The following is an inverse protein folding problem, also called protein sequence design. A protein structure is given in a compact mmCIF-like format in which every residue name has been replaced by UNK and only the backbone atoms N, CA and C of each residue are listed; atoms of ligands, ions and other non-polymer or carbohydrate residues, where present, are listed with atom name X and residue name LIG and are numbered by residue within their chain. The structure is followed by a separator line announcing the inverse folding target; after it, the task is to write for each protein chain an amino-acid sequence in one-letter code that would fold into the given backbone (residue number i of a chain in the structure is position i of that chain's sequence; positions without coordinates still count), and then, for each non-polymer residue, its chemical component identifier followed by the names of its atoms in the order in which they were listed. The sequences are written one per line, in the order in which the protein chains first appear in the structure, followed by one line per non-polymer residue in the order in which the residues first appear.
data_IF_422542176856
#
_entry.id   IF_422542176856
#
_cell.length_a   1.000
_cell.length_b   1.000
_cell.length_c   1.000
_cell.angle_alpha   90.00
_cell.angle_beta   90.00
_cell.angle_gamma   90.00
#
_symmetry.space_group_name_H-M   'P 1'
#
loop_
_entity.id
_entity.type
_entity.pdbx_description
1 polymer ?
#
# COMPACT_ATOMS: atom_id res chain seq x y z
N UNK A 1 1.04 -66.49 -14.63
CA UNK A 1 -0.26 -65.62 -15.15
C UNK A 1 0.04 -63.97 -15.21
N UNK A 2 0.68 -63.62 -15.98
CA UNK A 2 0.36 -63.60 -17.69
C UNK A 2 -0.95 -63.46 -18.08
N UNK A 3 -1.51 -62.46 -18.65
CA UNK A 3 -1.15 -62.12 -20.25
C UNK A 3 -1.67 -61.16 -20.80
N UNK A 4 -0.72 -59.61 -21.29
CA UNK A 4 -0.79 -59.12 -22.20
C UNK A 4 -2.06 -58.35 -23.11
N UNK A 5 -2.49 -56.89 -23.05
CA UNK A 5 -2.07 -56.14 -24.53
C UNK A 5 -2.28 -56.49 -25.54
N UNK A 6 -2.96 -55.46 -25.90
CA UNK A 6 -3.05 -54.87 -27.56
C UNK A 6 -3.63 -53.61 -27.85
N UNK A 7 -2.65 -52.90 -28.73
CA UNK A 7 -3.16 -51.49 -29.11
C UNK A 7 -4.35 -51.65 -30.57
N UNK A 8 -4.87 -50.83 -31.32
CA UNK A 8 -4.79 -50.09 -32.51
C UNK A 8 -5.52 -49.14 -32.91
N UNK A 9 -4.70 -47.97 -33.66
CA UNK A 9 -4.99 -47.00 -34.36
C UNK A 9 -4.97 -47.59 -36.04
N UNK A 10 -5.56 -47.08 -36.84
CA UNK A 10 -5.25 -45.55 -37.54
C UNK A 10 -6.48 -45.09 -38.17
N UNK A 11 -6.20 -43.51 -38.35
CA UNK A 11 -6.12 -42.75 -39.76
C UNK A 11 -6.98 -42.55 -40.59
N UNK A 12 -7.29 -41.12 -41.33
CA UNK A 12 -6.52 -40.13 -41.68
C UNK A 12 -7.88 -39.30 -42.48
N UNK A 13 -7.51 -37.72 -42.92
CA UNK A 13 -7.52 -36.74 -44.01
C UNK A 13 -8.79 -36.07 -43.62
N UNK A 14 -8.94 -34.45 -44.13
CA UNK A 14 -8.29 -34.41 -44.63
C UNK A 14 -8.96 -32.71 -44.87
N UNK A 15 -7.57 -31.57 -45.19
CA UNK A 15 -8.21 -30.29 -45.78
C UNK A 15 -8.54 -29.16 -45.40
N UNK A 16 -8.39 -28.24 -45.62
CA UNK A 16 -8.69 -26.40 -45.79
C UNK A 16 -8.84 -26.31 -46.93
N UNK A 17 -9.36 -25.28 -47.45
CA UNK A 17 -8.91 -24.16 -47.83
C UNK A 17 -9.40 -22.63 -47.22
N UNK A 18 -8.65 -21.55 -48.06
CA UNK A 18 -8.43 -20.22 -47.79
C UNK A 18 -9.34 -19.65 -48.58
N UNK A 19 -9.49 -18.14 -48.49
CA UNK A 19 -9.72 -17.12 -49.46
C UNK A 19 -10.76 -16.10 -48.30
N UNK A 20 -11.26 -14.63 -48.39
CA UNK A 20 -10.14 -13.69 -48.79
C UNK A 20 -10.44 -12.30 -48.23
N UNK A 21 -9.97 -11.81 -48.17
CA UNK A 21 -8.97 -10.26 -47.90
C UNK A 21 -9.70 -9.15 -48.95
N UNK A 22 -10.22 -8.06 -48.77
CA UNK A 22 -10.19 -7.00 -49.07
C UNK A 22 -9.56 -5.46 -48.88
N UNK A 23 -8.52 -5.26 -49.54
CA UNK A 23 -8.08 -3.89 -49.48
C UNK A 23 -8.91 -2.97 -50.36
N UNK A 24 -8.65 -1.50 -49.60
CA UNK A 24 -8.82 -0.38 -50.64
C UNK A 24 -8.52 0.67 -50.04
N UNK A 25 -7.49 1.49 -50.21
CA UNK A 25 -7.32 2.90 -50.81
C UNK A 25 -7.98 3.52 -49.98
N UNK A 26 -6.83 4.65 -49.57
CA UNK A 26 -6.42 6.08 -49.35
C UNK A 26 -7.52 6.77 -49.30
N UNK A 27 -7.18 7.95 -48.48
CA UNK A 27 -7.27 9.41 -48.99
C UNK A 27 -6.78 10.28 -47.86
N UNK A 28 -5.64 10.97 -48.32
CA UNK A 28 -4.85 11.90 -47.35
C UNK A 28 -5.64 13.19 -47.44
N UNK A 29 -6.24 13.48 -46.32
CA UNK A 29 -6.05 15.23 -46.24
C UNK A 29 -6.25 16.06 -44.98
N UNK A 30 -5.00 16.35 -44.96
CA UNK A 30 -4.97 17.94 -43.99
C UNK A 30 -5.23 18.97 -44.21
N UNK A 31 -5.52 19.90 -43.58
CA UNK A 31 -5.64 21.29 -44.05
C UNK A 31 -4.76 21.51 -42.30
N UNK A 32 -3.64 22.82 -42.86
CA UNK A 32 -3.63 23.66 -41.94
C UNK A 32 -4.35 25.16 -41.87
N UNK A 33 -4.99 25.31 -40.86
CA UNK A 33 -5.19 26.74 -40.63
C UNK A 33 -5.02 27.86 -39.12
N UNK A 34 -4.47 28.66 -39.41
CA UNK A 34 -3.99 29.71 -38.21
C UNK A 34 -5.44 30.22 -37.38
N UNK A 35 -4.95 30.30 -36.18
CA UNK A 35 -5.10 31.66 -35.41
C UNK A 35 -4.31 31.84 -34.15
N UNK A 36 -3.59 33.22 -34.63
CA UNK A 36 -2.49 34.03 -33.62
C UNK A 36 -3.65 34.67 -32.57
N UNK A 37 -3.71 34.10 -30.85
CA UNK A 37 -4.03 35.16 -30.31
C UNK A 37 -2.69 35.92 -29.07
N UNK A 38 -2.32 36.85 -29.98
CA UNK A 38 -1.13 37.67 -28.80
C UNK A 38 -2.02 38.12 -27.75
N UNK A 39 -1.59 38.05 -26.71
CA UNK A 39 -2.10 38.97 -25.26
C UNK A 39 -0.63 39.73 -25.02
N UNK A 40 -0.80 40.64 -25.26
CA UNK A 40 0.71 41.80 -24.80
C UNK A 40 0.36 41.97 -23.34
N UNK A 41 1.04 41.71 -22.37
CA UNK A 41 0.95 42.38 -20.97
C UNK A 41 1.97 43.30 -21.10
N UNK A 42 1.73 44.70 -20.73
CA UNK A 42 2.73 45.49 -20.47
C UNK A 42 2.99 45.80 -19.24
N UNK A 43 4.59 45.43 -18.89
CA UNK A 43 5.46 45.80 -18.02
C UNK A 43 5.50 47.35 -17.94
N UNK A 44 4.90 47.95 -16.71
CA UNK A 44 5.03 50.06 -16.60
C UNK A 44 6.01 49.76 -15.11
N UNK A 45 7.38 50.12 -15.53
CA UNK A 45 8.08 50.58 -14.60
C UNK A 45 7.34 52.02 -14.05
N UNK A 46 7.26 52.56 -12.67
CA UNK A 46 7.80 53.61 -12.50
C UNK A 46 8.30 53.71 -10.57
N UNK A 47 9.41 53.94 -10.78
CA UNK A 47 9.88 54.95 -9.33
C UNK A 47 9.20 56.03 -9.21
N UNK A 48 8.89 55.87 -7.63
CA UNK A 48 9.07 57.62 -6.86
C UNK A 48 9.28 57.29 -5.52
N UNK A 49 10.69 57.22 -4.91
CA UNK A 49 10.94 57.40 -3.54
C UNK A 49 9.42 58.81 -2.84
N UNK A 50 9.55 58.24 -1.61
CA UNK A 50 9.38 59.63 -0.60
C UNK A 50 9.22 58.87 1.49
N UNK A 51 9.95 59.37 1.60
CA UNK A 51 10.79 59.35 3.18
C UNK A 51 9.00 59.77 3.77
N UNK A 52 9.43 59.17 5.10
CA UNK A 52 9.14 59.76 6.59
C UNK A 52 8.69 59.10 7.76
N UNK A 53 9.50 59.41 8.35
CA UNK A 53 8.88 59.18 10.08
C UNK A 53 8.04 57.80 10.85
N UNK A 54 9.18 57.54 11.39
CA UNK A 54 9.17 56.74 12.66
C UNK A 54 7.69 57.48 13.74
N UNK A 55 6.77 57.07 14.56
CA UNK A 55 5.84 57.20 15.75
C UNK A 55 5.97 55.71 16.24
N UNK A 56 6.54 55.36 17.13
CA UNK A 56 6.06 54.96 18.37
C UNK A 56 4.66 55.24 19.00
N UNK A 57 3.87 53.56 19.01
CA UNK A 57 2.68 53.81 19.51
C UNK A 57 2.77 53.28 20.71
N UNK A 58 3.43 53.48 22.13
CA UNK A 58 3.50 52.71 23.33
C UNK A 58 2.26 52.29 24.15
N UNK A 59 1.70 50.95 23.79
CA UNK A 59 1.13 50.80 24.70
C UNK A 59 1.42 50.75 26.13
N UNK A 60 1.16 51.09 27.25
CA UNK A 60 1.34 50.77 28.50
C UNK A 60 0.32 50.02 29.07
N UNK A 61 0.25 48.71 29.53
CA UNK A 61 -1.01 48.20 30.15
C UNK A 61 0.44 47.90 31.36
N UNK A 62 0.07 48.56 32.30
CA UNK A 62 0.70 48.36 33.80
C UNK A 62 0.28 47.21 34.51
N UNK A 63 1.11 46.16 34.62
CA UNK A 63 0.56 44.99 35.73
C UNK A 63 2.27 44.57 35.82
N UNK A 64 1.78 45.49 37.85
CA UNK A 64 2.94 44.58 38.00
C UNK A 64 3.35 43.73 38.34
N UNK A 65 4.81 43.58 38.79
CA UNK A 65 5.72 42.21 38.31
C UNK A 65 5.57 41.68 40.05
N UNK A 66 4.99 40.54 40.23
CA UNK A 66 5.08 39.85 41.01
C UNK A 66 6.25 38.74 41.06
N UNK A 67 6.89 38.76 41.45
CA UNK A 67 8.06 37.74 41.76
C UNK A 67 7.22 36.72 41.68
N UNK A 68 7.42 35.49 40.68
CA UNK A 68 7.29 34.08 40.31
C UNK A 68 8.68 33.36 40.47
N UNK A 69 8.96 32.66 40.72
CA UNK A 69 10.09 31.79 40.93
C UNK A 69 10.19 31.41 39.30
N UNK A 70 11.10 31.19 38.76
CA UNK A 70 11.48 31.04 37.12
C UNK A 70 10.83 28.99 37.37
N UNK A 71 9.67 28.75 37.05
CA UNK A 71 9.26 26.90 36.31
C UNK A 71 9.99 27.62 35.11
N UNK A 72 11.12 27.13 34.59
CA UNK A 72 12.06 26.92 32.97
C UNK A 72 11.00 25.57 32.46
N UNK A 73 9.93 26.34 31.83
CA UNK A 73 9.34 25.20 30.85
C UNK A 73 10.77 24.47 30.12
N UNK A 74 10.67 23.12 30.71
CA UNK A 74 11.43 22.31 29.70
C UNK A 74 10.96 21.78 28.62
N UNK A 75 10.83 22.32 27.99
CA UNK A 75 10.18 21.69 26.38
C UNK A 75 11.08 20.87 26.28
N UNK A 76 10.36 19.47 26.74
CA UNK A 76 11.26 18.13 26.42
C UNK A 76 11.44 17.96 25.14
N UNK A 77 12.67 18.08 24.66
CA UNK A 77 13.11 18.00 23.76
C UNK A 77 12.90 16.79 22.98
N UNK A 78 11.86 16.41 22.06
CA UNK A 78 11.27 15.05 21.66
C UNK A 78 12.71 14.83 20.91
N UNK A 79 13.35 13.42 21.00
CA UNK A 79 14.52 13.29 20.59
C UNK A 79 14.51 12.51 19.02
N UNK A 80 15.83 13.50 18.15
CA UNK A 80 15.58 13.62 16.80
C UNK A 80 15.19 11.93 16.74
N UNK A 81 14.38 11.78 15.63
CA UNK A 81 14.68 10.17 15.35
C UNK A 81 15.69 9.95 14.96
N UNK A 82 16.36 8.72 15.14
CA UNK A 82 17.51 7.75 14.58
C UNK A 82 17.47 7.48 13.69
N UNK A 83 16.44 7.01 12.93
CA UNK A 83 16.22 6.58 11.51
C UNK A 83 15.76 7.56 10.77
N UNK A 84 15.61 7.57 9.46
CA UNK A 84 14.70 8.42 8.30
C UNK A 84 13.72 8.11 8.26
N UNK A 85 12.66 9.10 7.63
CA UNK A 85 11.46 8.48 7.18
C UNK A 85 11.15 7.85 6.42
N UNK A 86 10.56 6.52 6.00
CA UNK A 86 10.41 5.44 5.01
C UNK A 86 9.08 6.16 4.18
N UNK A 87 9.56 5.95 2.62
CA UNK A 87 8.18 5.99 1.75
C UNK A 87 8.01 4.54 1.60
N UNK A 88 6.36 4.69 2.13
CA UNK A 88 5.25 3.51 1.95
C UNK A 88 4.87 3.58 0.57
N UNK A 89 4.54 2.47 0.33
CA UNK A 89 3.43 2.14 -0.99
C UNK A 89 2.52 1.45 -0.21
N UNK A 90 0.95 1.69 -0.40
CA UNK A 90 0.28 0.99 0.29
C UNK A 90 -0.84 0.46 -1.09
N UNK A 91 -1.20 -1.16 -1.01
CA UNK A 91 -2.35 -1.49 -2.32
C UNK A 91 -3.25 -1.86 -1.77
N UNK A 92 -4.47 -1.59 -2.34
CA UNK A 92 -5.33 -1.52 -1.80
C UNK A 92 -6.90 -2.08 -2.95
N UNK A 93 -7.65 -3.00 -2.40
CA UNK A 93 -8.86 -3.63 -3.35
C UNK A 93 -10.57 -3.36 -2.89
N UNK A 94 -10.26 -2.92 -1.69
CA UNK A 94 -11.55 -2.15 -1.07
C UNK A 94 -11.77 -0.90 -0.27
N UNK A 95 -12.35 -0.94 0.57
CA UNK A 95 -12.89 -0.22 1.68
C UNK A 95 -11.36 0.31 2.19
N UNK A 96 -10.29 -0.09 2.37
CA UNK A 96 -8.99 0.41 3.21
C UNK A 96 -8.91 0.81 4.36
N UNK A 97 -9.76 -0.07 5.19
CA UNK A 97 -9.44 0.15 6.52
C UNK A 97 -8.48 0.19 7.40
N UNK A 98 -7.45 -0.65 7.01
CA UNK A 98 -6.63 -1.03 7.36
C UNK A 98 -4.94 -0.23 7.08
N UNK A 99 -5.30 0.48 5.47
CA UNK A 99 -4.58 1.31 4.99
C UNK A 99 -4.74 2.84 5.87
N UNK A 100 -6.27 3.17 6.26
CA UNK A 100 -6.31 4.21 7.06
C UNK A 100 -5.65 4.28 8.13
N UNK A 101 -5.64 3.46 8.83
CA UNK A 101 -4.90 2.77 10.45
C UNK A 101 -3.40 3.48 10.23
N UNK A 102 -2.99 2.99 8.94
CA UNK A 102 -1.43 2.69 9.04
C UNK A 102 -1.01 4.34 8.48
N UNK A 103 -1.94 4.78 7.60
CA UNK A 103 -1.66 6.69 7.74
C UNK A 103 -2.30 7.16 8.53
N UNK A 104 -2.99 7.17 9.65
CA UNK A 104 -3.55 7.81 10.76
C UNK A 104 -1.94 7.53 11.37
N UNK A 105 -1.67 6.46 12.03
CA UNK A 105 0.01 6.21 12.48
C UNK A 105 1.08 7.01 12.07
N UNK A 106 0.91 7.10 10.57
CA UNK A 106 2.18 8.12 9.97
C UNK A 106 1.78 9.68 10.58
N UNK A 107 0.85 9.67 10.65
CA UNK A 107 0.13 11.47 10.68
C UNK A 107 1.39 11.56 12.29
N UNK A 108 0.02 10.69 13.60
CA UNK A 108 0.41 11.10 14.97
C UNK A 108 2.31 10.91 15.14
N UNK A 109 3.14 9.78 14.37
CA UNK A 109 4.11 9.68 14.48
C UNK A 109 4.61 8.26 14.83
N UNK A 110 3.44 7.09 15.36
CA UNK A 110 3.81 6.14 15.30
C UNK A 110 4.45 5.17 14.40
N UNK A 111 4.13 5.81 13.28
CA UNK A 111 4.85 5.05 12.10
C UNK A 111 5.74 6.03 11.73
N UNK A 112 7.37 5.33 11.64
CA UNK A 112 7.91 6.14 11.37
C UNK A 112 8.19 6.53 9.68
N UNK A 113 7.14 6.61 8.96
CA UNK A 113 6.79 6.65 7.32
C UNK A 113 5.92 7.57 6.85
N UNK A 114 6.23 7.59 5.56
CA UNK A 114 5.23 8.29 4.81
C UNK A 114 4.46 7.69 3.90
N UNK A 115 2.96 7.45 3.48
CA UNK A 115 2.06 6.62 2.81
C UNK A 115 2.23 7.68 1.28
N UNK A 116 3.10 7.71 0.77
CA UNK A 116 3.85 7.96 -0.38
C UNK A 116 2.97 8.06 -1.91
N UNK A 117 2.11 6.91 -1.83
CA UNK A 117 1.38 6.38 -3.15
C UNK A 117 0.67 5.30 -2.78
N UNK A 118 -1.27 5.67 -2.82
CA UNK A 118 -1.83 4.32 -3.20
C UNK A 118 -1.78 3.62 -4.22
N UNK A 119 -2.07 2.09 -4.18
CA UNK A 119 -2.34 1.80 -5.47
C UNK A 119 -3.66 0.99 -5.27
N UNK A 120 -4.38 0.79 -6.31
CA UNK A 120 -5.76 0.02 -6.24
C UNK A 120 -5.99 -0.75 -7.42
N UNK A 121 -6.64 -2.01 -7.41
CA UNK A 121 -7.16 -2.74 -8.31
C UNK A 121 -8.22 -2.18 -9.07
N UNK A 122 -8.79 -0.97 -8.43
CA UNK A 122 -10.25 -0.71 -8.75
C UNK A 122 -10.47 1.11 -8.60
N UNK A 123 -10.63 1.67 -9.60
CA UNK A 123 -11.03 2.98 -9.50
C UNK A 123 -11.30 3.89 -8.65
N UNK A 124 -12.54 3.10 -7.88
CA UNK A 124 -13.80 4.04 -6.81
C UNK A 124 -13.67 2.76 -5.59
N UNK A 125 -12.18 2.42 -5.13
CA UNK A 125 -12.37 1.26 -4.03
C UNK A 125 -12.43 2.98 -3.11
N UNK A 126 -13.18 2.67 -1.68
CA UNK A 126 -13.34 3.63 -0.78
C UNK A 126 -11.71 3.97 0.00
N UNK A 127 -10.82 3.04 -0.20
CA UNK A 127 -9.17 3.14 -0.11
C UNK A 127 -8.98 4.12 -0.93
N UNK A 128 -9.13 4.39 -2.67
CA UNK A 128 -8.60 5.45 -3.51
C UNK A 128 -9.58 6.72 -3.10
N UNK A 129 -10.87 7.01 -2.24
CA UNK A 129 -11.54 7.80 -2.62
C UNK A 129 -10.59 8.66 -1.33
N UNK A 130 -10.39 8.02 -0.33
CA UNK A 130 -10.17 8.13 1.06
C UNK A 130 -8.70 8.99 0.65
N UNK A 131 -7.61 8.20 -0.21
CA UNK A 131 -6.73 8.71 -0.18
C UNK A 131 -6.38 9.68 -1.41
N UNK A 132 -7.27 9.82 -2.23
CA UNK A 132 -7.42 11.30 -2.44
C UNK A 132 -8.38 12.62 -2.01
N UNK A 133 -8.94 12.16 -0.75
CA UNK A 133 -9.73 13.37 0.16
C UNK A 133 -8.34 13.51 0.69
N UNK A 134 -7.33 12.99 1.19
CA UNK A 134 -5.82 12.78 2.11
C UNK A 134 -5.00 13.71 0.83
N UNK A 135 -4.79 13.77 -0.65
CA UNK A 135 -4.26 14.31 -1.45
C UNK A 135 -3.12 13.31 -1.63
N UNK A 136 -3.11 11.75 -0.98
CA UNK A 136 -2.71 10.77 -1.73
C UNK A 136 -2.50 10.71 -3.20
N UNK A 137 -1.66 10.79 -4.03
CA UNK A 137 -1.39 9.86 -5.08
C UNK A 137 -1.98 8.26 -5.67
N UNK A 138 -3.08 8.54 -6.27
CA UNK A 138 -3.65 7.16 -6.15
C UNK A 138 -2.90 6.86 -7.77
N UNK A 139 -2.45 5.67 -7.68
CA UNK A 139 -2.32 4.27 -9.53
C UNK A 139 -3.29 3.40 -9.58
N UNK A 140 -3.68 3.51 -10.72
CA UNK A 140 -4.59 1.75 -10.67
C UNK A 140 -3.59 0.93 -11.03
N UNK A 141 -3.87 -0.29 -10.58
CA UNK A 141 -3.10 -1.45 -11.41
C UNK A 141 -3.53 -2.67 -11.02
N UNK A 142 -4.07 -3.88 -11.97
CA UNK A 142 -3.91 -4.08 -13.25
C UNK A 142 -4.75 -3.01 -13.74
N UNK A 143 -4.34 -1.91 -15.03
CA UNK A 143 -5.37 -1.55 -15.34
C UNK A 143 -5.32 -2.28 -16.90
N UNK A 144 -6.87 -2.74 -17.23
CA UNK A 144 -7.53 -3.17 -18.10
C UNK A 144 -7.78 -1.93 -19.19
N UNK A 145 -7.72 -2.44 -20.35
CA UNK A 145 -7.56 -2.25 -21.59
C UNK A 145 -8.64 -1.99 -21.99
N UNK A 146 -9.56 -0.65 -22.27
CA UNK A 146 -10.58 -0.54 -23.18
C UNK A 146 -10.55 0.81 -23.98
N UNK A 147 -8.71 0.91 -24.14
CA UNK A 147 -7.95 1.85 -25.05
C UNK A 147 -6.60 1.98 -25.04
N UNK A 148 -5.74 1.90 -25.59
CA UNK A 148 -4.80 1.76 -25.75
C UNK A 148 -3.41 2.32 -24.91
N UNK A 149 -3.60 2.54 -23.55
CA UNK A 149 -2.66 2.92 -22.75
C UNK A 149 -2.65 1.58 -21.63
N UNK A 150 -1.93 0.53 -21.88
CA UNK A 150 -1.54 -0.60 -20.79
C UNK A 150 -0.84 0.09 -20.04
N UNK A 151 -1.42 0.40 -18.43
CA UNK A 151 0.07 0.46 -17.21
C UNK A 151 0.31 -0.72 -16.98
N UNK A 152 1.81 -0.97 -17.18
CA UNK A 152 2.21 -2.18 -17.67
C UNK A 152 2.83 -2.33 -16.15
N UNK A 153 3.69 -3.71 -15.78
CA UNK A 153 4.43 -4.09 -14.80
C UNK A 153 5.48 -3.13 -14.69
N UNK A 154 6.19 -2.73 -15.42
CA UNK A 154 7.76 -2.22 -15.83
C UNK A 154 7.09 -0.58 -15.37
N UNK A 155 6.01 -0.12 -15.98
CA UNK A 155 5.43 1.33 -15.47
C UNK A 155 4.96 1.08 -14.38
N UNK A 156 4.57 -0.05 -13.40
CA UNK A 156 4.47 0.13 -11.85
C UNK A 156 5.71 0.59 -11.45
N UNK A 157 6.75 -0.63 -11.35
CA UNK A 157 8.12 -0.44 -10.96
C UNK A 157 8.72 1.09 -11.33
N UNK A 158 8.67 1.57 -12.03
CA UNK A 158 9.45 3.06 -12.28
C UNK A 158 8.58 4.21 -11.53
N UNK A 159 6.90 4.07 -11.62
CA UNK A 159 6.08 4.92 -10.65
C UNK A 159 6.25 4.81 -9.54
N UNK A 160 6.62 3.07 -8.51
CA UNK A 160 6.86 3.15 -7.44
C UNK A 160 8.73 3.50 -6.79
N UNK A 161 9.03 3.69 -8.08
CA UNK A 161 10.84 3.74 -7.64
C UNK A 161 10.87 5.46 -7.84
N UNK A 162 9.58 5.88 -8.85
CA UNK A 162 10.05 8.14 -8.72
C UNK A 162 9.24 8.18 -7.57
N UNK A 163 8.32 7.57 -6.47
CA UNK A 163 7.99 7.76 -5.02
C UNK A 163 9.06 7.76 -3.97
N UNK A 164 10.39 7.15 -4.68
CA UNK A 164 11.40 6.48 -3.69
C UNK A 164 10.61 5.37 -2.83
N UNK A 165 9.65 4.35 -3.11
CA UNK A 165 9.15 4.03 -2.00
C UNK A 165 10.19 2.81 -1.52
N UNK A 166 10.00 2.66 -0.10
CA UNK A 166 11.11 2.10 0.76
C UNK A 166 10.54 0.68 1.05
N UNK A 167 9.16 0.66 1.01
CA UNK A 167 8.37 -0.60 2.02
C UNK A 167 6.84 -0.34 0.81
N UNK A 168 6.23 -1.62 0.68
CA UNK A 168 4.79 -2.05 -0.23
C UNK A 168 4.17 -2.94 0.67
N UNK A 169 3.37 -2.29 1.31
CA UNK A 169 2.27 -2.76 2.42
C UNK A 169 0.91 -2.74 1.26
N UNK A 170 0.31 -4.76 1.47
CA UNK A 170 -0.56 -4.85 0.99
C UNK A 170 -1.80 -5.02 2.12
N UNK A 171 -2.61 -4.23 2.20
CA UNK A 171 -3.66 -3.84 2.92
C UNK A 171 -5.54 -5.08 1.89
N UNK A 172 -5.67 -5.65 2.25
CA UNK A 172 -6.61 -6.33 1.30
C UNK A 172 -6.29 -5.93 -0.27
N UNK A 173 -5.33 -5.91 -0.68
CA UNK A 173 -5.22 -6.21 -2.31
C UNK A 173 -5.41 -7.65 -2.60
N UNK A 174 -6.00 -7.46 -3.71
CA UNK A 174 -6.93 -8.97 -3.81
C UNK A 174 -6.54 -9.55 -5.44
N UNK A 175 -5.17 -9.32 -5.66
CA UNK A 175 -4.43 -9.61 -6.96
C UNK A 175 -2.64 -9.70 -6.84
N UNK A 176 -2.97 -10.91 -7.75
CA UNK A 176 -1.33 -11.72 -7.12
C UNK A 176 -0.62 -10.31 -7.44
N UNK A 177 0.71 -10.18 -6.74
CA UNK A 177 1.43 -9.57 -7.38
C UNK A 177 2.88 -10.31 -8.50
N UNK A 178 3.52 -9.17 -9.27
CA UNK A 178 3.71 -9.95 -10.33
C UNK A 178 5.30 -9.90 -9.47
N UNK A 179 6.17 -11.28 -10.71
CA UNK A 179 7.31 -11.38 -10.23
C UNK A 179 8.37 -10.56 -9.85
N UNK A 180 7.93 -9.97 -11.57
CA UNK A 180 9.16 -8.85 -11.54
C UNK A 180 8.67 -7.45 -10.70
N UNK A 181 7.28 -7.23 -9.47
CA UNK A 181 7.42 -6.29 -8.65
C UNK A 181 8.29 -7.24 -7.11
N UNK A 182 8.31 -8.29 -7.30
CA UNK A 182 8.65 -9.24 -6.06
C UNK A 182 10.59 -8.97 -6.05
N UNK A 183 10.78 -9.11 -7.31
CA UNK A 183 12.42 -8.86 -7.47
C UNK A 183 12.63 -7.21 -7.89
N UNK A 184 11.68 -6.57 -8.21
CA UNK A 184 12.12 -5.19 -7.58
C UNK A 184 12.26 -4.84 -6.52
N UNK A 185 11.06 -5.21 -5.61
CA UNK A 185 11.37 -5.25 -3.76
C UNK A 185 11.64 -6.42 -2.78
N UNK A 186 12.95 -6.74 -3.05
CA UNK A 186 13.02 -7.82 -2.28
C UNK A 186 13.38 -7.78 -1.25
N UNK A 187 12.84 -8.58 0.03
CA UNK A 187 11.99 -8.11 1.13
C UNK A 187 11.50 -6.84 1.62
N UNK A 188 10.84 -6.45 0.91
CA UNK A 188 10.09 -5.20 0.94
C UNK A 188 8.65 -5.26 0.22
N UNK A 189 8.64 -6.14 0.33
CA UNK A 189 6.31 -5.90 0.46
C UNK A 189 6.30 -7.28 1.07
N UNK A 190 4.93 -6.31 2.07
CA UNK A 190 4.29 -7.05 3.11
C UNK A 190 2.71 -7.40 2.80
N UNK A 191 2.30 -8.43 3.12
CA UNK A 191 0.67 -8.50 2.87
C UNK A 191 0.32 -9.08 4.41
N UNK A 192 -0.92 -8.78 5.00
CA UNK A 192 -1.47 -8.99 5.55
C UNK A 192 -2.63 -10.19 5.25
N UNK A 193 -3.04 -11.10 5.44
CA UNK A 193 -3.96 -12.22 5.35
C UNK A 193 -4.87 -12.20 6.70
N UNK A 194 -5.89 -12.55 6.70
CA UNK A 194 -7.15 -12.92 7.71
C UNK A 194 -7.26 -14.16 8.03
N UNK A 195 -6.09 -14.60 8.35
CA UNK A 195 -5.73 -16.03 9.16
C UNK A 195 -4.38 -16.49 9.34
N UNK A 196 -4.09 -17.43 10.54
CA UNK A 196 -3.56 -17.77 11.32
C UNK A 196 -2.89 -18.74 10.07
N UNK A 197 -1.68 -18.31 9.10
CA UNK A 197 -1.08 -19.09 8.17
C UNK A 197 -0.16 -19.95 8.78
N UNK A 198 0.11 -21.25 8.13
CA UNK A 198 -0.81 -21.57 6.39
C UNK A 198 -1.84 -21.93 6.49
N UNK A 199 -2.72 -21.87 7.89
CA UNK A 199 -4.51 -22.56 7.86
C UNK A 199 -5.25 -21.45 6.70
N UNK A 200 -5.34 -21.79 6.14
CA UNK A 200 -6.93 -21.53 5.00
C UNK A 200 -5.61 -19.66 4.49
N UNK A 201 -5.00 -20.13 3.81
CA UNK A 201 -3.71 -19.51 3.30
C UNK A 201 -3.94 -19.81 1.22
N UNK A 202 -3.60 -19.42 1.01
CA UNK A 202 -3.52 -19.44 -0.79
C UNK A 202 -4.60 -19.02 -1.07
N UNK A 203 -4.70 -19.12 -2.97
CA UNK A 203 -5.45 -19.06 -3.77
C UNK A 203 -6.86 -19.74 -3.39
N UNK A 204 -7.70 -18.38 -3.16
CA UNK A 204 -9.34 -18.63 -3.33
C UNK A 204 -9.86 -18.04 -1.82
N UNK A 205 -8.81 -17.71 -1.00
CA UNK A 205 -8.74 -17.63 0.56
C UNK A 205 -8.36 -16.33 0.40
N UNK A 206 -10.01 -15.72 0.37
CA UNK A 206 -9.51 -14.37 0.54
C UNK A 206 -11.01 -13.28 1.08
N UNK A 207 -10.46 -11.94 1.84
CA UNK A 207 -11.84 -11.59 2.54
C UNK A 207 -12.95 -12.20 3.34
N UNK A 208 -14.06 -12.12 2.83
CA UNK A 208 -15.35 -12.90 3.79
C UNK A 208 -15.03 -14.69 3.55
N UNK A 209 -14.55 -15.21 2.51
CA UNK A 209 -14.03 -16.23 2.01
C UNK A 209 -13.35 -17.12 3.09
N UNK A 210 -12.07 -16.61 3.60
CA UNK A 210 -11.16 -16.76 4.54
C UNK A 210 -12.07 -17.18 5.92
N UNK A 211 -12.92 -16.37 6.57
CA UNK A 211 -13.82 -16.47 7.66
C UNK A 211 -14.57 -16.91 8.03
N UNK A 212 -15.41 -17.40 6.71
CA UNK A 212 -16.20 -18.66 6.61
C UNK A 212 -15.65 -19.85 5.96
N UNK A 213 -14.47 -20.32 5.80
CA UNK A 213 -13.74 -21.26 5.52
C UNK A 213 -13.91 -21.68 7.42
N UNK A 214 -13.06 -20.66 8.13
CA UNK A 214 -12.43 -20.78 9.57
C UNK A 214 -13.73 -21.57 10.11
N UNK A 215 -15.06 -20.91 10.38
CA UNK A 215 -16.59 -21.06 10.91
C UNK A 215 -16.37 -22.36 10.44
N UNK A 216 -16.72 -22.92 8.94
CA UNK A 216 -16.87 -23.96 8.19
C UNK A 216 -15.76 -25.20 9.06
N UNK A 217 -14.73 -24.86 9.39
CA UNK A 217 -13.86 -25.76 10.17
C UNK A 217 -14.06 -26.74 11.28
N UNK A 218 -14.57 -25.54 12.04
CA UNK A 218 -15.30 -25.97 13.67
C UNK A 218 -13.64 -25.09 14.53
N UNK A 219 -12.95 -24.50 13.61
CA UNK A 219 -11.71 -24.06 14.80
C UNK A 219 -11.64 -23.04 15.58
N UNK A 220 -11.18 -23.08 16.68
CA UNK A 220 -11.70 -22.16 17.85
C UNK A 220 -10.23 -21.21 17.41
N UNK A 221 -9.24 -21.00 16.64
CA UNK A 221 -8.71 -20.07 16.64
C UNK A 221 -8.75 -19.57 15.46
N UNK A 222 -8.34 -17.82 15.16
CA UNK A 222 -8.14 -17.55 14.25
C UNK A 222 -7.43 -16.39 14.19
N UNK A 223 -7.24 -14.71 13.42
CA UNK A 223 -6.53 -14.30 13.54
C UNK A 223 -6.07 -13.08 12.44
N UNK A 224 -4.75 -12.43 12.36
CA UNK A 224 -4.35 -12.02 11.12
C UNK A 224 -2.87 -12.30 11.28
N UNK A 225 -2.31 -12.95 9.89
CA UNK A 225 -0.94 -13.07 9.86
C UNK A 225 -0.15 -11.58 8.84
N UNK A 226 0.82 -11.01 8.93
CA UNK A 226 1.78 -10.48 8.28
C UNK A 226 2.91 -11.35 7.96
N UNK A 227 3.09 -11.45 6.58
CA UNK A 227 4.45 -12.19 6.02
C UNK A 227 5.05 -11.53 5.10
N UNK A 228 5.89 -11.60 4.72
CA UNK A 228 6.69 -10.92 3.26
C UNK A 228 5.38 -11.88 2.16
N UNK A 229 5.99 -10.72 0.54
CA UNK A 229 5.26 -11.96 -0.20
C UNK A 229 6.63 -11.99 -1.03
N UNK A 230 6.02 -13.53 -1.47
CA UNK A 230 6.84 -14.43 -2.90
C UNK A 230 5.71 -14.13 -3.50
N UNK A 231 6.07 -14.97 -5.09
CA UNK A 231 5.54 -15.65 -6.27
C UNK A 231 4.61 -16.14 -6.08
N UNK A 232 3.79 -16.65 -4.80
CA UNK A 232 2.92 -17.54 -4.35
C UNK A 232 2.22 -17.00 -3.59
N UNK A 233 0.35 -17.14 -3.55
CA UNK A 233 -0.10 -16.95 -2.22
C UNK A 233 0.06 -16.86 -1.26
N UNK A 234 0.24 -16.34 -0.05
CA UNK A 234 0.44 -16.24 1.29
C UNK A 234 1.61 -17.72 1.75
N UNK A 235 2.44 -18.19 0.65
CA UNK A 235 3.93 -19.05 1.08
C UNK A 235 5.13 -18.33 2.11
N UNK A 236 5.17 -17.00 1.53
CA UNK A 236 6.19 -16.30 2.01
C UNK A 236 6.39 -16.14 3.51
N UNK A 237 7.50 -16.08 4.35
CA UNK A 237 7.71 -16.08 5.43
C UNK A 237 7.05 -14.76 6.02
N UNK A 238 5.98 -15.82 7.49
CA UNK A 238 5.80 -15.17 8.66
C UNK A 238 6.66 -14.14 9.24
N UNK A 239 5.93 -13.10 9.54
CA UNK A 239 6.64 -12.19 10.22
C UNK A 239 6.05 -11.50 11.53
N UNK A 240 4.37 -11.60 11.56
CA UNK A 240 4.26 -11.15 13.01
C UNK A 240 2.22 -12.16 12.92
N UNK A 241 1.95 -12.72 13.90
CA UNK A 241 0.64 -13.06 14.18
C UNK A 241 0.16 -12.45 15.34
N UNK A 242 -1.41 -12.31 15.22
CA UNK A 242 -2.12 -12.33 16.95
C UNK A 242 -3.27 -13.04 16.43
N UNK A 243 -3.63 -13.56 17.88
CA UNK A 243 -4.33 -15.24 17.90
C UNK A 243 -5.97 -14.23 18.21
N UNK A 244 -7.20 -14.65 17.75
CA UNK A 244 -8.58 -13.83 18.37
C UNK A 244 -9.34 -15.82 17.80
N UNK A 245 -9.54 -15.59 19.85
CA UNK A 245 -11.09 -16.89 19.79
C UNK A 245 -11.89 -16.51 18.70
N UNK A 246 -12.37 -18.06 18.20
CA UNK A 246 -13.42 -18.30 17.43
C UNK A 246 -14.76 -18.43 18.49
N UNK A 247 -15.47 -17.76 18.79
CA UNK A 247 -16.55 -18.32 19.82
C UNK A 247 -17.60 -18.75 18.96
N UNK A 248 -18.38 -20.01 20.40
CA UNK A 248 -19.21 -20.72 20.26
C UNK A 248 -20.27 -21.01 18.57
N UNK A 249 -21.03 -19.38 18.66
CA UNK A 249 -21.84 -18.66 17.59
C UNK A 249 -21.45 -18.00 16.91
N UNK A 250 -20.77 -18.08 16.17
CA UNK A 250 -19.72 -16.69 15.73
C UNK A 250 -20.18 -16.76 14.42
N UNK A 251 -20.64 -15.42 13.61
CA UNK A 251 -21.19 -15.66 12.23
C UNK A 251 -19.45 -15.26 11.82
N UNK A 252 -19.81 -15.35 10.43
CA UNK A 252 -18.64 -15.31 9.92
C UNK A 252 -18.40 -13.79 9.60
N UNK A 253 -18.89 -12.86 10.07
CA UNK A 253 -19.17 -11.79 9.77
C UNK A 253 -18.44 -11.22 11.50
N UNK A 254 -19.28 -11.52 12.49
CA UNK A 254 -18.94 -11.16 14.02
C UNK A 254 -17.25 -11.57 14.19
N UNK A 255 -16.36 -12.80 13.60
CA UNK A 255 -15.23 -12.91 13.34
C UNK A 255 -14.37 -12.09 12.61
N UNK A 256 -15.01 -11.95 11.72
CA UNK A 256 -13.99 -10.63 10.33
C UNK A 256 -13.74 -9.55 11.17
N UNK A 257 -14.95 -8.67 12.01
CA UNK A 257 -14.78 -7.68 12.28
C UNK A 257 -14.13 -7.76 14.00
N UNK A 258 -13.77 -8.76 14.23
CA UNK A 258 -12.93 -9.90 15.39
C UNK A 258 -11.39 -9.52 15.26
N UNK A 259 -11.16 -10.27 14.44
CA UNK A 259 -10.48 -10.06 13.27
C UNK A 259 -9.55 -8.39 12.74
N UNK A 260 -10.24 -8.35 12.24
CA UNK A 260 -9.74 -6.53 11.15
C UNK A 260 -9.86 -5.88 12.54
N UNK A 261 -10.28 -6.18 13.69
CA UNK A 261 -9.50 -4.78 14.84
C UNK A 261 -8.35 -5.68 15.07
N UNK A 262 -8.01 -6.61 15.25
CA UNK A 262 -6.50 -7.04 15.49
C UNK A 262 -5.51 -6.76 14.99
N UNK A 263 -5.56 -6.76 13.04
CA UNK A 263 -5.30 -6.48 11.91
C UNK A 263 -4.83 -5.06 11.94
N UNK A 264 -5.41 -3.70 12.18
CA UNK A 264 -5.05 -2.68 12.43
C UNK A 264 -4.26 -2.40 13.26
N UNK A 265 -4.42 -3.36 14.27
CA UNK A 265 -3.15 -2.86 15.37
C UNK A 265 -1.77 -3.59 14.89
N UNK A 266 -2.15 -4.64 14.70
CA UNK A 266 -0.86 -5.57 14.23
C UNK A 266 0.08 -4.74 12.80
N UNK A 267 -0.69 -4.21 11.99
CA UNK A 267 -0.34 -3.50 10.69
C UNK A 267 0.75 -2.39 10.70
N UNK A 268 0.18 -2.04 12.18
CA UNK A 268 0.64 -0.59 13.05
C UNK A 268 2.11 -0.55 12.91
N UNK A 269 1.77 -1.61 14.27
CA UNK A 269 2.76 -2.25 14.66
C UNK A 269 4.15 -2.76 13.90
N UNK A 270 3.86 -3.64 12.65
CA UNK A 270 4.80 -4.18 12.07
C UNK A 270 5.14 -3.27 11.05
N UNK A 271 4.23 -2.10 10.58
CA UNK A 271 4.87 -1.24 9.63
C UNK A 271 5.88 -0.12 10.87
N UNK A 272 5.62 0.60 11.79
CA UNK A 272 6.48 0.89 12.94
C UNK A 272 7.94 0.51 12.84
N UNK A 273 7.95 -1.09 13.23
CA UNK A 273 8.83 -2.28 13.32
C UNK A 273 10.12 -2.10 11.78
N UNK A 274 8.92 -1.87 10.88
CA UNK A 274 9.68 -1.96 9.60
C UNK A 274 10.44 -0.40 9.57
N UNK A 275 9.85 0.55 9.35
CA UNK A 275 9.99 1.97 9.53
C UNK A 275 11.42 2.39 10.65
N UNK A 276 11.56 1.63 11.47
CA UNK A 276 12.22 1.58 12.56
C UNK A 276 13.51 0.60 12.40
N UNK A 277 13.28 0.21 11.64
CA UNK A 277 15.18 -1.44 11.42
C UNK A 277 14.94 -1.99 11.97
N UNK A 278 13.81 -1.88 12.78
CA UNK A 278 14.10 -3.27 14.02
C UNK A 278 13.50 -4.63 13.49
N UNK A 279 13.59 -5.05 12.01
CA UNK A 279 13.62 -6.48 11.43
C UNK A 279 15.02 -7.34 11.53
N UNK A 280 14.80 -8.39 12.20
CA UNK A 280 16.20 -8.81 11.90
C UNK A 280 16.09 -10.12 11.59
N UNK A 281 16.96 -11.38 10.92
CA UNK A 281 16.79 -12.68 9.99
C UNK A 281 17.37 -13.57 10.76
N UNK A 282 17.03 -14.58 11.25
CA UNK A 282 18.02 -15.18 11.66
C UNK A 282 18.39 -16.13 10.50
N UNK A 283 19.33 -16.87 11.15
CA UNK A 283 20.69 -17.80 10.04
C UNK A 283 19.68 -18.76 8.93
N UNK A 284 18.54 -19.07 9.97
CA UNK A 284 17.60 -20.37 8.86
C UNK A 284 16.53 -19.28 7.90
N UNK A 285 16.53 -18.29 7.96
CA UNK A 285 15.71 -16.63 7.29
C UNK A 285 14.72 -16.80 7.76
N UNK A 286 14.23 -17.07 9.23
CA UNK A 286 13.17 -16.71 9.84
C UNK A 286 13.33 -15.38 10.11
N UNK A 287 12.00 -14.37 9.59
CA UNK A 287 12.36 -13.03 10.54
C UNK A 287 12.03 -12.66 11.40
N UNK A 288 12.48 -11.40 12.69
CA UNK A 288 11.76 -11.37 13.76
C UNK A 288 11.78 -9.74 14.55
N UNK A 289 10.93 -9.59 14.97
CA UNK A 289 10.62 -8.34 15.48
C UNK A 289 11.94 -8.10 16.43
N UNK A 290 12.59 -6.95 16.71
CA UNK A 290 13.45 -6.26 17.88
C UNK A 290 12.55 -5.67 18.58
N UNK A 291 12.51 -5.97 20.30
CA UNK A 291 11.73 -5.12 21.09
C UNK A 291 12.67 -3.92 20.99
N UNK A 292 10.82 -2.39 21.29
CA UNK A 292 11.26 -1.32 21.39
C UNK A 292 12.21 -1.23 22.73
N UNK A 293 11.92 -2.10 23.90
CA UNK A 293 12.30 -0.96 24.98
C UNK A 293 13.95 -2.75 25.24
N UNK A 294 13.78 -3.37 25.00
CA UNK A 294 14.87 -4.40 24.77
C UNK A 294 15.51 -4.91 23.92
N UNK A 295 16.48 -4.00 22.63
CA UNK A 295 16.99 -4.80 21.71
C UNK A 295 17.16 -6.79 21.31
N UNK A 296 17.88 -6.84 23.03
CA UNK A 296 17.84 -8.35 22.82
C UNK A 296 16.60 -9.35 23.29
N UNK A 297 15.03 -8.61 23.30
CA UNK A 297 14.25 -9.50 23.20
C UNK A 297 13.92 -9.67 21.57
N UNK A 298 13.29 -10.51 21.16
CA UNK A 298 13.06 -10.78 20.04
C UNK A 298 11.02 -11.12 19.45
N UNK A 299 10.35 -10.50 19.57
CA UNK A 299 9.04 -10.68 18.80
C UNK A 299 8.06 -11.20 18.00
#
# INVERSE_FOLDING_TARGET
METQAAALRPSLHSSLPWIQIPENHLVSVLPKIRSRTRVSLRIRSSSSQALLSKRNIQCRSSIERRDRQGVSDVEEEKPKPKFRRKNLAVFVSGGGSNFRSIYEATLDGSVHGDVVVLVTSKHDSGGAEYARDKRIPVVVFPRRKDGEDVFSIEDLVITLRSYKVDFILLAGYLKLIPVELVQAYPKAILNIHPSLLPAFGGKGYYGMKVHKAVIASGARYSGPTIHYVDEQYDTGRILAQRVVPVLANDTAEELAARVLHEEHKLYVEVAAALCEERITWREDGVPLIRSKENPNDLF
#
